data_IF_605143717146
#
_entry.id   IF_605143717146
#
_cell.length_a   1.000
_cell.length_b   1.000
_cell.length_c   1.000
_cell.angle_alpha   90.00
_cell.angle_beta   90.00
_cell.angle_gamma   90.00
#
_symmetry.space_group_name_H-M   'P 1'
#
loop_
_entity.id
_entity.type
_entity.pdbx_description
1 polymer ?
#
# COMPACT_ATOMS: atom_id res chain seq x y z
N UNK A 1 -1.37 -12.53 -2.71
CA UNK A 1 -2.12 -12.91 -2.41
C UNK A 1 -3.07 -12.06 -3.04
N UNK A 2 -4.41 -12.62 -3.51
CA UNK A 2 -5.15 -11.51 -4.10
C UNK A 2 -6.35 -10.99 -3.36
N UNK A 3 -6.45 -9.89 -3.11
CA UNK A 3 -7.72 -8.70 -2.67
C UNK A 3 -7.92 -7.62 -3.27
N UNK A 4 -9.35 -7.19 -2.63
CA UNK A 4 -9.77 -6.63 -3.64
C UNK A 4 -9.99 -5.39 -2.45
N UNK A 5 -9.74 -3.70 -2.51
CA UNK A 5 -9.66 -2.73 -1.52
C UNK A 5 -11.37 -2.35 -1.91
N UNK A 6 -12.45 -2.24 -0.32
CA UNK A 6 -13.35 -1.97 -0.67
C UNK A 6 -13.58 -0.43 -0.56
N UNK A 7 -13.71 0.36 -1.21
CA UNK A 7 -13.83 1.52 -0.67
C UNK A 7 -12.43 2.70 -0.93
N UNK A 8 -12.33 3.49 0.05
CA UNK A 8 -11.49 4.70 0.68
C UNK A 8 -10.36 3.49 1.21
N UNK A 9 -8.94 3.83 1.40
CA UNK A 9 -7.77 4.05 2.01
C UNK A 9 -8.16 5.00 2.96
N UNK A 10 -7.95 4.92 4.20
CA UNK A 10 -8.11 5.94 5.67
C UNK A 10 -6.79 6.21 6.29
N UNK A 11 -6.46 6.95 7.40
CA UNK A 11 -5.45 7.27 7.99
C UNK A 11 -4.25 7.05 7.11
N UNK A 12 -4.38 7.32 6.19
CA UNK A 12 -2.89 7.38 5.32
C UNK A 12 -1.83 8.20 5.79
N UNK A 13 -0.47 7.31 6.22
CA UNK A 13 0.42 7.92 6.68
C UNK A 13 1.59 7.65 6.20
N UNK A 14 2.74 8.81 6.10
CA UNK A 14 4.41 8.40 4.79
C UNK A 14 4.81 7.69 6.16
N UNK A 15 5.54 6.30 5.78
CA UNK A 15 6.70 6.00 6.44
C UNK A 15 7.95 6.17 5.78
N UNK A 16 7.95 6.64 5.44
CA UNK A 16 9.43 7.20 4.46
C UNK A 16 9.12 7.25 3.36
N UNK A 17 10.12 8.64 2.83
CA UNK A 17 10.34 9.32 1.72
C UNK A 17 11.69 9.59 1.05
N UNK A 18 11.69 9.39 -0.86
CA UNK A 18 12.67 10.11 -0.94
C UNK A 18 13.78 9.19 -0.83
N UNK A 19 15.36 9.30 -0.33
CA UNK A 19 16.41 8.48 0.05
C UNK A 19 15.99 7.32 1.18
N UNK A 20 14.80 7.97 1.80
CA UNK A 20 14.72 6.76 2.99
C UNK A 20 13.91 5.69 2.50
N UNK A 21 13.63 5.41 1.46
CA UNK A 21 13.05 4.62 0.43
C UNK A 21 14.06 3.45 0.14
N UNK A 22 14.22 2.21 1.23
CA UNK A 22 14.97 1.09 0.62
C UNK A 22 15.26 0.43 -0.75
N UNK A 23 13.51 0.73 -0.93
CA UNK A 23 13.09 -0.08 -2.70
C UNK A 23 13.10 0.58 -3.39
N UNK A 24 14.06 2.11 -3.36
CA UNK A 24 14.02 3.51 -4.41
C UNK A 24 14.52 3.03 -5.97
N UNK A 25 15.71 2.50 -5.71
CA UNK A 25 16.35 1.90 -6.98
C UNK A 25 15.97 1.04 -7.79
N UNK A 26 14.98 0.24 -6.91
CA UNK A 26 14.19 -1.17 -7.78
C UNK A 26 13.35 -0.52 -8.08
N UNK A 27 12.14 1.03 -7.39
CA UNK A 27 11.15 1.51 -7.87
C UNK A 27 11.02 1.99 -9.03
N UNK A 28 12.07 2.49 -9.10
CA UNK A 28 12.77 3.71 -10.70
C UNK A 28 12.86 3.03 -11.17
N UNK A 29 13.27 1.69 -10.92
CA UNK A 29 13.84 0.82 -12.56
C UNK A 29 13.07 0.24 -13.36
N UNK A 30 11.44 -0.04 -12.16
CA UNK A 30 10.93 -0.98 -12.75
C UNK A 30 9.71 -0.06 -13.27
N UNK A 31 9.45 1.22 -12.51
CA UNK A 31 8.15 1.65 -12.86
C UNK A 31 8.39 3.27 -13.09
N UNK A 32 9.74 3.37 -13.02
CA UNK A 32 10.15 5.01 -13.56
C UNK A 32 10.79 6.14 -12.58
N UNK A 33 11.21 6.99 -12.83
CA UNK A 33 11.46 8.02 -12.09
C UNK A 33 10.43 8.55 -11.23
N UNK A 34 10.49 9.05 -9.96
CA UNK A 34 9.52 9.44 -9.01
C UNK A 34 9.66 9.69 -7.81
N UNK A 35 9.07 10.33 -7.05
CA UNK A 35 9.20 10.84 -5.89
C UNK A 35 8.66 9.48 -5.20
N UNK A 36 9.36 8.55 -4.45
CA UNK A 36 8.32 7.49 -4.02
C UNK A 36 8.48 7.67 -2.95
N UNK A 37 7.18 7.47 -2.09
CA UNK A 37 6.74 7.38 -0.38
C UNK A 37 6.52 5.98 -0.46
N UNK A 38 7.49 5.55 0.75
CA UNK A 38 6.44 4.17 1.21
C UNK A 38 5.00 4.90 2.25
N UNK A 39 3.96 4.65 1.59
CA UNK A 39 2.58 4.58 2.88
C UNK A 39 2.15 3.37 3.87
N UNK A 40 1.42 4.10 4.57
CA UNK A 40 0.55 3.41 5.17
C UNK A 40 -1.07 3.71 5.15
N UNK A 41 -1.83 2.52 5.41
CA UNK A 41 -3.02 2.88 5.75
C UNK A 41 -4.04 2.11 5.92
N UNK A 42 -5.34 2.29 6.44
CA UNK A 42 -6.73 1.61 7.13
C UNK A 42 -7.44 1.21 5.93
N UNK A 43 -7.76 0.05 5.54
CA UNK A 43 -8.76 -0.33 4.37
C UNK A 43 -10.03 -1.54 4.92
N UNK A 44 -10.98 -1.35 4.38
CA UNK A 44 -11.54 -2.63 4.03
C UNK A 44 -10.98 -3.61 2.71
N UNK A 45 -10.44 -5.14 3.17
CA UNK A 45 -10.36 -5.94 1.53
C UNK A 45 -11.45 -7.00 2.02
N UNK A 46 -11.92 -7.28 0.74
CA UNK A 46 -11.96 -8.51 -0.03
C UNK A 46 -11.12 -9.53 -0.12
N UNK A 47 -11.26 -10.45 1.14
CA UNK A 47 -10.94 -11.52 0.41
C UNK A 47 -11.11 -12.84 -0.56
N UNK A 48 -10.06 -13.62 -1.41
CA UNK A 48 -10.77 -14.68 -1.72
C UNK A 48 -11.98 -15.47 -1.48
N UNK A 49 -12.02 -15.88 -0.29
CA UNK A 49 -13.30 -16.46 0.31
C UNK A 49 -14.35 -15.37 0.55
N UNK A 50 -14.38 -14.19 -0.46
CA UNK A 50 -15.36 -12.90 -0.33
C UNK A 50 -15.84 -12.22 1.25
N UNK A 51 -14.69 -13.09 2.92
CA UNK A 51 -14.51 -12.18 3.74
C UNK A 51 -14.36 -11.32 3.51
N UNK A 52 -14.95 -10.06 4.52
CA UNK A 52 -14.54 -8.59 4.64
C UNK A 52 -14.17 -8.46 5.86
N UNK A 53 -12.75 -7.67 5.66
CA UNK A 53 -11.87 -7.46 6.73
C UNK A 53 -10.95 -6.12 6.79
N UNK A 54 -10.89 -5.66 8.17
CA UNK A 54 -9.86 -4.54 8.12
C UNK A 54 -8.82 -4.79 8.46
N UNK A 55 -8.24 -3.76 7.44
CA UNK A 55 -6.98 -3.91 7.25
C UNK A 55 -5.78 -3.15 7.35
N UNK A 56 -4.05 -2.85 7.73
CA UNK A 56 -3.37 -2.47 7.52
C UNK A 56 -2.47 -2.85 6.16
N UNK A 57 -2.77 -1.78 5.13
CA UNK A 57 -1.62 -1.92 3.83
C UNK A 57 -1.04 -0.84 3.69
N UNK A 58 -0.17 -1.26 3.27
CA UNK A 58 1.26 -1.01 3.29
C UNK A 58 1.39 -0.51 1.43
N UNK A 59 1.80 0.16 1.25
CA UNK A 59 2.35 0.26 -0.69
C UNK A 59 3.52 1.60 -0.90
N UNK A 60 3.79 1.62 -2.00
CA UNK A 60 4.75 2.53 -2.76
C UNK A 60 3.71 4.15 -3.84
N UNK A 61 3.67 4.62 -3.37
CA UNK A 61 3.68 5.80 -4.33
C UNK A 61 4.67 6.72 -4.62
N UNK A 62 4.32 7.44 -6.29
CA UNK A 62 5.00 8.70 -6.80
C UNK A 62 3.78 9.11 -7.65
N UNK A 63 4.31 10.41 -7.36
CA UNK A 63 3.37 11.34 -7.80
C UNK A 63 3.91 11.14 -9.92
N UNK A 64 1.92 11.11 -10.43
CA UNK A 64 2.08 10.90 -11.99
C UNK A 64 2.20 8.82 -11.95
N UNK A 65 2.42 8.24 -11.35
CA UNK A 65 2.83 6.74 -11.36
C UNK A 65 1.66 5.89 -10.52
N UNK A 66 1.12 6.47 -9.11
CA UNK A 66 0.16 5.88 -8.22
C UNK A 66 1.01 5.04 -7.83
N UNK A 67 0.08 4.45 -7.34
CA UNK A 67 -0.04 3.48 -6.05
C UNK A 67 0.60 2.25 -6.62
N UNK A 68 1.80 1.52 -6.08
CA UNK A 68 2.55 0.26 -6.42
C UNK A 68 2.81 -0.84 -5.33
N UNK A 69 3.02 -2.08 -5.51
CA UNK A 69 2.85 -3.09 -4.43
C UNK A 69 2.32 -2.86 -3.35
N UNK A 70 0.91 -3.08 -3.40
CA UNK A 70 0.00 -2.82 -2.19
C UNK A 70 0.03 -4.15 -1.52
N UNK A 71 0.11 -4.38 -0.12
CA UNK A 71 0.09 -5.32 0.52
C UNK A 71 -0.53 -5.38 2.10
N UNK A 72 -0.89 -6.27 2.56
CA UNK A 72 -1.44 -6.70 4.04
C UNK A 72 -0.53 -6.57 4.51
N UNK A 73 -0.42 -5.88 5.71
CA UNK A 73 0.62 -6.44 6.57
C UNK A 73 -0.31 -6.26 8.24
N UNK A 74 -1.24 -6.45 8.56
CA UNK A 74 -2.07 -6.50 9.62
C UNK A 74 -3.33 -6.74 9.31
N UNK A 75 -4.24 -7.17 10.05
CA UNK A 75 -5.51 -7.30 10.21
C UNK A 75 -5.52 -6.57 11.48
N UNK A 76 -6.72 -5.82 11.61
CA UNK A 76 -6.96 -5.23 12.26
C UNK A 76 -8.29 -5.54 13.43
N UNK A 77 -8.91 -6.38 12.57
CA UNK A 77 -9.91 -7.30 13.63
C UNK A 77 -10.18 -8.48 14.01
N UNK A 78 -9.84 -8.94 15.25
CA UNK A 78 -9.86 -10.07 15.28
C UNK A 78 -11.64 -10.49 15.10
N UNK A 79 -11.64 -11.99 14.81
CA UNK A 79 -12.94 -12.49 14.68
C UNK A 79 -13.53 -12.67 15.76
#
# INVERSE_FOLDING_TARGET
MRFEVLGWITNVEVIASGAGVRLRRYLRKVYGRGSWRKLRGIATVRLPKGTLRKVELHWYEAHGIGRKDLKIKRYLEEA
#
